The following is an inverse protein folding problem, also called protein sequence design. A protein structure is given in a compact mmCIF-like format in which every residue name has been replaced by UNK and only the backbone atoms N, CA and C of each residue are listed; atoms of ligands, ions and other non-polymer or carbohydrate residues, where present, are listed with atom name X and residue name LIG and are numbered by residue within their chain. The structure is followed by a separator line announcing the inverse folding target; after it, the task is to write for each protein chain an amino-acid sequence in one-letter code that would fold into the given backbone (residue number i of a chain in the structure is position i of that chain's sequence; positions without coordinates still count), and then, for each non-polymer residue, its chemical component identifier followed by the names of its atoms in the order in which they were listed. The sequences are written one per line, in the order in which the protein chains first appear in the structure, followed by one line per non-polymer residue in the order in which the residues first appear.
data_IF_108998228573
#
_entry.id   IF_108998228573
#
_cell.length_a   1.000
_cell.length_b   1.000
_cell.length_c   1.000
_cell.angle_alpha   90.00
_cell.angle_beta   90.00
_cell.angle_gamma   90.00
#
_symmetry.space_group_name_H-M   'P 1'
#
loop_
_entity.id
_entity.type
_entity.pdbx_description
1 polymer ?
#
# COMPACT_ATOMS: atom_id res chain seq x y z
N UNK A 1 -24.86 17.54 -2.96
CA UNK A 1 -24.16 17.17 -4.26
C UNK A 1 -22.15 18.21 -3.81
N UNK A 2 -22.84 19.24 -3.02
CA UNK A 2 -22.11 20.24 -2.58
C UNK A 2 -20.68 19.15 -1.94
N UNK A 3 -20.96 17.86 -1.50
CA UNK A 3 -20.16 17.45 -0.45
C UNK A 3 -19.09 16.39 -1.50
N UNK A 4 -19.94 16.11 -2.39
CA UNK A 4 -19.39 15.20 -3.52
C UNK A 4 -18.49 16.29 -4.41
N UNK A 5 -18.59 17.04 -4.36
CA UNK A 5 -17.99 18.45 -5.54
C UNK A 5 -16.87 18.57 -4.65
N UNK A 6 -16.95 19.19 -3.25
CA UNK A 6 -15.34 19.09 -3.09
C UNK A 6 -14.51 18.15 -3.17
N UNK A 7 -15.16 16.81 -2.73
CA UNK A 7 -14.13 15.44 -2.57
C UNK A 7 -13.91 15.86 -4.06
N UNK A 8 -14.60 15.65 -5.20
CA UNK A 8 -13.37 15.76 -6.59
C UNK A 8 -12.93 16.91 -6.87
N UNK A 9 -12.94 18.29 -6.37
CA UNK A 9 -12.33 19.11 -6.45
C UNK A 9 -10.73 19.25 -5.72
N UNK A 10 -11.17 18.95 -4.56
CA UNK A 10 -9.46 18.73 -3.53
C UNK A 10 -8.55 17.18 -4.17
N UNK A 11 -9.41 16.28 -4.05
CA UNK A 11 -8.87 15.37 -4.52
C UNK A 11 -8.14 15.54 -6.09
N UNK A 12 -8.74 16.30 -7.09
CA UNK A 12 -8.13 16.67 -8.51
C UNK A 12 -7.21 17.69 -8.27
N UNK A 13 -6.95 18.86 -7.02
CA UNK A 13 -6.19 19.65 -6.67
C UNK A 13 -4.88 18.67 -6.47
N UNK A 14 -5.11 18.35 -5.80
CA UNK A 14 -3.58 17.48 -5.03
C UNK A 14 -3.48 15.82 -5.42
N UNK A 15 -4.20 15.57 -6.74
CA UNK A 15 -3.67 14.05 -7.40
C UNK A 15 -2.53 14.21 -7.75
N UNK A 16 -2.13 14.90 -8.66
CA UNK A 16 -0.61 15.19 -8.89
C UNK A 16 0.51 15.11 -8.39
N UNK A 17 0.39 15.64 -7.12
CA UNK A 17 1.31 15.69 -6.12
C UNK A 17 1.29 13.83 -5.47
N UNK A 18 0.33 13.24 -5.44
CA UNK A 18 -0.05 12.15 -4.79
C UNK A 18 -0.58 11.22 -5.35
N UNK A 19 0.51 11.28 -6.73
CA UNK A 19 -0.52 10.14 -7.62
C UNK A 19 0.39 8.60 -7.64
N UNK A 20 2.02 9.14 -6.54
CA UNK A 20 2.03 7.54 -6.47
C UNK A 20 1.61 6.72 -4.92
N UNK A 21 0.53 7.65 -4.15
CA UNK A 21 -0.40 7.24 -3.22
C UNK A 21 -1.56 6.43 -3.69
N UNK A 22 -1.76 7.00 -4.52
CA UNK A 22 -3.16 6.42 -5.68
C UNK A 22 -2.69 5.38 -6.68
N UNK A 23 -1.90 5.58 -7.41
CA UNK A 23 -1.18 4.14 -7.82
C UNK A 23 -1.34 2.86 -6.85
N UNK A 24 -0.62 3.53 -5.52
CA UNK A 24 -0.15 1.76 -4.45
C UNK A 24 -2.15 1.75 -4.22
N UNK A 25 -2.55 2.25 -4.08
CA UNK A 25 -4.11 1.97 -3.64
C UNK A 25 -4.50 0.60 -5.13
N UNK A 26 -4.12 0.60 -5.76
CA UNK A 26 -4.55 -0.42 -6.63
C UNK A 26 -3.97 -1.71 -6.47
N UNK A 27 -2.64 -1.88 -6.10
CA UNK A 27 -2.11 -3.33 -5.94
C UNK A 27 -2.03 -3.67 -4.17
N UNK A 28 -2.87 -3.13 -3.60
CA UNK A 28 -2.91 -3.13 -2.04
C UNK A 28 -4.44 -3.80 -2.54
N UNK A 29 -5.60 -3.46 -3.18
CA UNK A 29 -6.36 -3.50 -3.27
C UNK A 29 -7.20 -5.03 -4.09
N UNK A 30 -5.81 -4.81 -4.99
CA UNK A 30 -6.04 -5.94 -6.36
C UNK A 30 -5.55 -7.39 -5.24
N UNK A 31 -4.39 -7.13 -4.55
CA UNK A 31 -3.43 -8.69 -4.20
C UNK A 31 -4.31 -8.65 -2.79
N UNK A 32 -5.17 -7.86 -2.25
CA UNK A 32 -5.96 -8.14 -0.99
C UNK A 32 -7.72 -9.32 -1.50
N UNK A 33 -7.69 -8.50 -2.43
CA UNK A 33 -9.02 -8.92 -3.37
C UNK A 33 -9.00 -10.55 -4.08
N UNK A 34 -7.25 -10.40 -4.53
CA UNK A 34 -6.27 -11.63 -5.02
C UNK A 34 -6.54 -12.85 -4.29
N UNK A 35 -6.13 -12.35 -2.78
CA UNK A 35 -5.86 -13.69 -1.91
C UNK A 35 -7.35 -14.03 -0.95
N UNK A 36 -8.67 -13.17 -1.14
CA UNK A 36 -9.53 -13.74 -0.67
C UNK A 36 -10.55 -14.63 -2.17
N UNK A 37 -10.40 -14.14 -3.52
CA UNK A 37 -10.91 -14.84 -4.68
C UNK A 37 -9.98 -16.31 -4.94
N UNK A 38 -8.77 -16.52 -4.16
CA UNK A 38 -8.47 -17.73 -4.69
C UNK A 38 -7.55 -17.95 -3.08
N UNK A 39 -8.02 -18.79 -2.24
CA UNK A 39 -7.95 -19.35 -0.91
C UNK A 39 -6.78 -20.45 -1.39
N UNK A 40 -6.49 -20.66 -1.85
CA UNK A 40 -5.19 -21.72 -2.08
C UNK A 40 -4.13 -21.25 -3.28
N UNK A 41 -4.11 -19.96 -3.26
CA UNK A 41 -2.64 -19.03 -3.99
C UNK A 41 -1.34 -19.97 -2.96
N UNK A 42 -1.20 -20.11 -1.83
CA UNK A 42 -0.11 -20.55 -1.10
C UNK A 42 0.14 -21.79 -1.68
N UNK A 43 -0.55 -22.51 -1.94
CA UNK A 43 -0.30 -23.96 -2.57
C UNK A 43 0.07 -23.75 -4.20
N UNK A 44 -0.39 -22.88 -5.17
CA UNK A 44 -0.40 -22.56 -6.02
C UNK A 44 1.19 -22.98 -6.47
N UNK A 45 2.37 -22.35 -5.65
CA UNK A 45 3.60 -22.52 -5.58
C UNK A 45 4.35 -22.48 -4.76
N UNK A 46 6.00 -22.57 -4.82
CA UNK A 46 6.58 -22.58 -3.60
C UNK A 46 6.95 -21.27 -3.33
N UNK A 47 6.82 -20.24 -4.62
CA UNK A 47 6.97 -19.03 -4.34
C UNK A 47 6.01 -18.31 -3.33
N UNK A 48 4.73 -18.47 -3.21
CA UNK A 48 3.80 -18.29 -2.37
C UNK A 48 4.03 -19.35 -1.07
N UNK A 49 4.40 -20.55 -0.81
CA UNK A 49 4.09 -21.26 0.39
C UNK A 49 5.49 -20.84 1.07
N UNK A 50 6.30 -20.20 0.88
CA UNK A 50 7.24 -19.08 1.68
C UNK A 50 6.70 -17.99 2.50
N UNK A 51 5.43 -17.86 1.81
CA UNK A 51 4.49 -16.41 2.55
C UNK A 51 3.39 -17.34 3.63
N UNK A 52 2.86 -18.48 3.68
CA UNK A 52 2.56 -19.30 4.68
C UNK A 52 3.28 -19.44 6.09
N UNK A 53 4.27 -19.15 5.91
CA UNK A 53 5.10 -19.57 6.99
C UNK A 53 5.04 -18.59 8.24
N UNK A 54 3.97 -17.03 8.01
CA UNK A 54 4.05 -16.02 8.30
C UNK A 54 2.82 -15.92 9.19
N UNK A 55 1.68 -16.05 7.76
CA UNK A 55 0.37 -16.00 7.97
C UNK A 55 0.01 -16.20 6.98
N UNK A 56 -1.77 -16.92 7.20
CA UNK A 56 -2.66 -17.60 6.23
C UNK A 56 -3.07 -16.24 4.97
N UNK A 57 -3.52 -16.69 3.85
CA UNK A 57 -3.79 -15.99 2.97
C UNK A 57 -4.90 -15.06 3.49
N UNK A 58 -5.98 -15.34 4.02
CA UNK A 58 -6.82 -14.61 4.86
C UNK A 58 -6.57 -13.68 5.21
N UNK A 59 -5.84 -13.72 6.13
CA UNK A 59 -4.86 -12.66 6.86
C UNK A 59 -4.03 -11.81 6.31
N UNK A 60 -3.74 -11.97 5.54
CA UNK A 60 -2.83 -11.64 4.70
C UNK A 60 -3.81 -10.91 3.98
N UNK A 61 -4.79 -10.90 3.22
CA UNK A 61 -5.66 -10.18 2.86
C UNK A 61 -6.51 -9.17 3.52
N UNK A 62 -6.79 -9.67 4.84
CA UNK A 62 -7.56 -8.16 5.93
C UNK A 62 -6.15 -7.37 5.90
N UNK A 63 -4.70 -7.99 6.40
CA UNK A 63 -3.92 -7.16 6.50
C UNK A 63 -3.87 -5.64 5.67
N UNK A 64 -3.87 -6.13 3.67
CA UNK A 64 -3.59 -5.41 3.14
C UNK A 64 -4.94 -4.68 2.22
N UNK A 65 -5.82 -4.89 3.03
CA UNK A 65 -7.57 -4.27 2.59
C UNK A 65 -7.50 -3.43 3.37
N UNK A 66 -7.04 -3.20 4.67
CA UNK A 66 -6.92 -2.28 5.73
C UNK A 66 -6.14 -1.23 5.39
N UNK A 67 -4.78 -1.68 5.10
CA UNK A 67 -3.86 -0.69 4.61
C UNK A 67 -4.29 0.03 3.49
N UNK A 68 -5.06 -0.21 2.25
CA UNK A 68 -5.57 -0.26 1.18
C UNK A 68 -6.65 0.98 1.94
N UNK A 69 -7.65 0.87 2.80
CA UNK A 69 -8.82 1.01 3.24
C UNK A 69 -8.45 2.64 3.56
N UNK A 70 -7.46 2.33 4.60
CA UNK A 70 -6.82 3.52 5.40
C UNK A 70 -6.38 4.48 4.78
N UNK A 71 -5.20 4.34 3.86
CA UNK A 71 -4.82 5.29 2.48
C UNK A 71 -6.19 5.89 2.24
N UNK A 72 -7.30 5.37 1.35
CA UNK A 72 -8.07 5.48 0.73
C UNK A 72 -8.70 6.75 1.61
N UNK A 73 -9.41 6.44 3.32
CA UNK A 73 -9.77 7.53 3.75
C UNK A 73 -9.14 8.66 3.53
N UNK A 74 -7.75 8.62 4.29
CA UNK A 74 -6.51 9.24 3.72
C UNK A 74 -6.33 10.66 3.17
N UNK A 75 -6.77 9.53 1.81
CA UNK A 75 -6.46 10.66 0.69
C UNK A 75 -7.68 11.69 0.04
N UNK A 76 -9.36 10.68 0.76
CA UNK A 76 -10.41 11.40 0.48
C UNK A 76 -10.79 12.46 1.12
N UNK A 77 -10.12 11.88 3.05
CA UNK A 77 -10.28 13.23 3.74
C UNK A 77 -9.63 14.59 3.43
N UNK A 78 -8.11 14.25 3.54
CA UNK A 78 -7.02 15.30 2.75
C UNK A 78 -7.71 15.81 1.66
N UNK A 79 -8.37 15.72 0.77
CA UNK A 79 -8.99 16.32 -0.66
C UNK A 79 -10.38 17.20 -0.28
N UNK A 80 -11.22 16.31 1.16
CA UNK A 80 -12.18 16.96 1.44
C UNK A 80 -12.24 17.98 2.53
N UNK A 81 -11.08 18.32 4.08
CA UNK A 81 -11.19 19.45 4.76
C UNK A 81 -10.20 19.86 4.49
N UNK A 82 -10.01 20.90 4.36
CA UNK A 82 -8.95 22.13 4.43
C UNK A 82 -8.30 21.86 5.97
N UNK A 83 -6.88 21.29 5.63
CA UNK A 83 -6.06 21.18 6.87
C UNK A 83 -6.40 20.08 7.75
N UNK A 84 -6.97 19.00 7.31
CA UNK A 84 -6.27 17.83 8.13
C UNK A 84 -5.22 17.67 8.90
N UNK A 85 -4.70 18.29 9.80
CA UNK A 85 -3.29 18.16 10.21
C UNK A 85 -2.74 16.49 10.65
N UNK A 86 -3.62 15.58 11.14
CA UNK A 86 -3.18 14.20 11.18
C UNK A 86 -3.30 13.45 10.03
N UNK A 87 -3.98 14.49 8.70
CA UNK A 87 -3.41 13.04 7.33
C UNK A 87 -2.04 12.62 6.77
N UNK A 88 -1.03 13.79 7.05
CA UNK A 88 0.01 13.22 6.87
C UNK A 88 0.31 12.04 7.45
N UNK A 89 0.56 12.35 8.97
CA UNK A 89 0.84 11.09 9.74
C UNK A 89 -0.24 9.73 9.41
N UNK A 90 -1.46 10.02 8.67
CA UNK A 90 -1.80 8.68 8.49
C UNK A 90 -1.61 8.12 7.14
N UNK A 91 -1.24 8.98 6.36
CA UNK A 91 -0.56 8.70 4.98
C UNK A 91 0.84 7.74 5.37
N UNK A 92 1.63 8.22 6.25
CA UNK A 92 2.80 7.67 6.53
C UNK A 92 2.72 6.09 7.24
N UNK A 93 1.63 6.03 8.16
CA UNK A 93 1.22 4.52 9.44
C UNK A 93 1.05 4.02 8.29
N UNK A 94 -0.33 4.33 6.88
CA UNK A 94 -0.03 3.10 6.04
C UNK A 94 0.78 2.91 5.41
N UNK A 95 1.22 3.94 4.70
CA UNK A 95 2.61 3.15 3.84
C UNK A 95 3.59 2.65 4.23
N UNK A 96 4.00 3.04 5.55
CA UNK A 96 4.72 2.14 6.56
C UNK A 96 4.51 0.43 6.80
N UNK A 97 2.97 0.18 6.76
CA UNK A 97 2.19 -0.59 7.16
C UNK A 97 2.19 -1.50 5.25
N UNK A 98 1.90 -1.06 4.66
CA UNK A 98 1.71 -1.46 3.42
C UNK A 98 3.50 -1.79 2.78
N UNK A 99 4.59 -1.26 2.71
CA UNK A 99 5.80 -1.12 2.91
C UNK A 99 6.05 -2.64 3.32
N UNK A 100 6.17 -2.75 4.65
CA UNK A 100 5.96 -3.99 5.60
C UNK A 100 5.50 -5.28 4.63
N UNK A 101 4.35 -4.99 4.54
CA UNK A 101 3.44 -5.89 3.29
C UNK A 101 4.19 -6.67 2.40
N UNK A 102 4.57 -5.55 1.42
CA UNK A 102 5.10 -5.68 0.12
C UNK A 102 6.95 -6.37 0.26
N UNK A 103 7.32 -6.09 1.17
CA UNK A 103 8.69 -6.58 1.57
C UNK A 103 8.52 -7.65 2.15
N UNK A 104 7.60 -7.72 3.07
CA UNK A 104 7.42 -9.91 3.09
C UNK A 104 7.36 -10.28 1.99
N UNK A 105 6.27 -9.91 1.25
CA UNK A 105 5.90 -10.62 -0.20
C UNK A 105 7.58 -10.75 -1.15
N UNK A 106 8.12 -10.17 -1.34
CA UNK A 106 9.30 -9.68 -1.60
C UNK A 106 10.22 -11.03 -1.40
N UNK A 107 10.58 -10.89 0.03
CA UNK A 107 11.01 -11.58 0.57
C UNK A 107 10.95 -13.12 0.43
N UNK A 108 9.61 -13.55 0.68
CA UNK A 108 8.96 -14.56 0.76
C UNK A 108 9.59 -15.36 -0.81
N UNK A 109 9.12 -14.83 -1.89
CA UNK A 109 9.40 -14.93 -3.11
C UNK A 109 11.13 -14.90 -3.40
N UNK A 110 12.12 -14.04 -2.49
CA UNK A 110 13.45 -14.26 -2.95
C UNK A 110 14.21 -15.35 -2.07
N UNK A 111 13.63 -15.61 -1.04
CA UNK A 111 13.85 -17.42 -0.24
C UNK A 111 13.96 -18.47 -0.90
N UNK A 112 12.29 -18.08 -1.42
CA UNK A 112 12.62 -19.65 -2.76
C UNK A 112 12.72 -19.78 -3.98
N UNK A 113 13.51 -18.70 -4.32
CA UNK A 113 14.66 -18.33 -5.19
C UNK A 113 15.69 -18.68 -4.83
N UNK A 114 16.09 -18.28 -3.70
CA UNK A 114 17.52 -19.16 -3.27
C UNK A 114 17.40 -20.49 -3.37
N UNK A 115 15.95 -20.63 -2.62
CA UNK A 115 16.27 -22.79 -2.65
C UNK A 115 16.06 -22.95 -4.11
N UNK A 116 15.59 -21.90 -5.42
CA UNK A 116 15.56 -22.91 -6.58
C UNK A 116 14.39 -22.59 -7.16
N UNK A 117 13.35 -22.57 -6.65
CA UNK A 117 12.05 -22.66 -6.73
C UNK A 117 11.24 -21.22 -6.97
N UNK A 118 11.83 -20.02 -6.78
CA UNK A 118 11.23 -19.09 -6.72
C UNK A 118 11.36 -18.06 -7.89
N UNK A 119 10.09 -17.27 -8.19
CA UNK A 119 10.15 -16.47 -9.21
C UNK A 119 10.98 -14.85 -8.89
N UNK A 120 11.87 -14.65 -9.55
CA UNK A 120 12.78 -13.49 -9.66
C UNK A 120 12.30 -12.57 -10.05
N UNK A 121 11.33 -12.27 -10.85
CA UNK A 121 9.89 -10.95 -11.28
C UNK A 121 9.33 -10.55 -10.31
N UNK A 122 8.69 -11.46 -9.65
CA UNK A 122 8.14 -11.25 -8.48
C UNK A 122 8.62 -10.78 -7.22
N UNK A 123 9.93 -11.07 -6.68
CA UNK A 123 10.94 -9.99 -6.80
C UNK A 123 11.07 -8.61 -6.83
N UNK A 124 11.27 -8.33 -8.13
CA UNK A 124 11.42 -7.13 -8.63
C UNK A 124 10.40 -6.35 -8.49
N UNK A 125 8.87 -6.93 -8.92
CA UNK A 125 7.96 -6.39 -8.77
C UNK A 125 7.53 -5.84 -7.32
N UNK A 126 7.79 -7.04 -6.71
CA UNK A 126 7.03 -6.49 -4.71
C UNK A 126 8.09 -5.41 -4.16
N UNK A 127 9.08 -5.46 -4.64
CA UNK A 127 10.45 -4.42 -3.95
C UNK A 127 10.35 -2.96 -5.10
N UNK A 128 10.36 -3.22 -5.90
CA UNK A 128 9.16 -1.67 -6.60
C UNK A 128 8.21 -1.42 -6.06
N UNK A 129 7.28 -1.89 -5.19
CA UNK A 129 6.17 -1.71 -4.47
C UNK A 129 6.65 -1.03 -3.22
N UNK A 130 7.94 -1.57 -2.83
CA UNK A 130 8.48 -0.94 -1.32
C UNK A 130 9.39 0.40 -1.32
N UNK A 131 9.37 0.36 -2.82
CA UNK A 131 10.17 1.71 -2.70
C UNK A 131 9.12 2.90 -3.38
N UNK A 132 8.40 2.62 -3.74
CA UNK A 132 7.09 3.41 -4.34
C UNK A 132 6.32 3.50 -2.65
N UNK A 133 6.46 3.00 -2.02
CA UNK A 133 6.03 3.55 -0.45
C UNK A 133 7.31 4.14 0.53
N UNK A 134 8.51 3.74 -0.23
CA UNK A 134 9.47 4.93 0.60
C UNK A 134 8.91 6.11 0.19
N UNK A 135 8.51 6.27 -1.28
CA UNK A 135 8.62 7.58 -1.76
C UNK A 135 7.56 8.46 -1.21
N UNK A 136 6.35 7.50 -0.71
CA UNK A 136 4.94 7.75 -0.37
C UNK A 136 5.36 8.27 1.10
N UNK A 137 6.18 7.27 1.79
CA UNK A 137 6.48 7.87 3.40
C UNK A 137 7.55 9.41 3.40
N UNK A 138 8.26 9.01 2.54
CA UNK A 138 9.14 10.40 2.25
C UNK A 138 8.46 11.66 1.89
N UNK A 139 7.62 11.71 1.03
CA UNK A 139 6.90 12.86 0.70
C UNK A 139 5.72 13.41 1.93
N UNK A 140 4.94 12.40 2.05
CA UNK A 140 4.51 12.73 3.51
C UNK A 140 4.79 13.19 4.59
N UNK A 141 6.14 12.82 4.89
CA UNK A 141 7.32 13.28 5.79
C UNK A 141 7.92 15.12 5.97
N UNK A 142 7.73 15.35 4.54
CA UNK A 142 7.93 16.59 4.10
C UNK A 142 6.65 17.18 4.42
N UNK A 143 5.37 16.90 4.42
CA UNK A 143 3.85 17.63 4.30
C UNK A 143 3.63 17.60 5.93
N UNK A 144 4.78 17.03 6.77
CA UNK A 144 4.50 17.48 8.14
C UNK A 144 5.46 18.17 9.02
N UNK A 145 6.81 18.31 7.74
CA UNK A 145 8.34 19.10 8.31
C UNK A 145 7.58 20.60 7.04
N UNK A 146 6.72 20.99 6.62
CA UNK A 146 6.13 22.24 6.39
C UNK A 146 5.19 22.42 7.22
N UNK A 147 4.22 21.48 7.93
CA UNK A 147 3.39 22.21 8.49
C UNK A 147 3.33 22.54 10.00
N UNK A 148 4.59 21.72 10.22
CA UNK A 148 5.23 22.62 11.42
C UNK A 148 6.33 23.85 11.60
N UNK A 149 6.60 24.25 10.42
CA UNK A 149 7.34 25.42 9.95
C UNK A 149 6.69 26.25 9.73
N UNK A 150 5.45 26.52 9.42
CA UNK A 150 4.17 27.85 9.06
C UNK A 150 3.26 27.60 10.15
#
# INVERSE_FOLDING_TARGET
MILLKRITDGVASHFHVRVSEWAMVYPCLGMGIALNLQPDMFDASPSFAQLALWLEEREWAFFVIVCAAVRLFALTVNGTFASFRFSPHIRIAAACASAAFWFQFAWGFLQAHIEGEGALSAVIAYSTFVLLEAVNIWRSSEDVGRALRG
#
